data_IF_663461753397
#
_entry.id   IF_663461753397
#
_cell.length_a   1.000
_cell.length_b   1.000
_cell.length_c   1.000
_cell.angle_alpha   90.00
_cell.angle_beta   90.00
_cell.angle_gamma   90.00
#
_symmetry.space_group_name_H-M   'P 1'
#
loop_
_entity.id
_entity.type
_entity.pdbx_description
1 polymer ?
#
# COMPACT_ATOMS: atom_id res chain seq x y z
N UNK A 1 3.34 7.76 12.96
CA UNK A 1 4.06 6.88 12.18
C UNK A 1 4.12 8.03 11.07
N UNK A 2 4.88 7.68 9.94
CA UNK A 2 5.68 8.79 9.15
C UNK A 2 4.90 8.83 7.75
N UNK A 3 3.57 7.56 7.91
CA UNK A 3 3.20 7.51 6.80
C UNK A 3 2.05 8.33 6.63
N UNK A 4 1.10 8.49 8.28
CA UNK A 4 0.21 8.86 8.53
C UNK A 4 -0.22 10.80 7.89
N UNK A 5 0.90 11.12 7.95
CA UNK A 5 0.77 12.87 7.04
C UNK A 5 0.37 12.45 5.98
N UNK A 6 0.98 11.38 4.88
CA UNK A 6 0.54 11.43 3.61
C UNK A 6 -0.88 10.63 3.28
N UNK A 7 -1.57 9.67 4.45
CA UNK A 7 -2.89 8.99 4.39
C UNK A 7 -3.86 9.88 4.96
N UNK A 8 -3.62 10.79 5.33
CA UNK A 8 -4.43 12.07 6.35
C UNK A 8 -5.49 12.81 4.72
N UNK A 9 -4.76 13.36 3.81
CA UNK A 9 -5.59 14.14 2.73
C UNK A 9 -6.47 12.92 2.08
N UNK A 10 -5.76 11.69 1.81
CA UNK A 10 -6.73 10.84 1.20
C UNK A 10 -7.67 10.24 2.00
N UNK A 11 -7.81 9.94 3.24
CA UNK A 11 -8.72 9.47 3.65
C UNK A 11 -9.87 10.26 3.91
N UNK A 12 -9.44 11.85 4.25
CA UNK A 12 -10.20 12.62 4.14
C UNK A 12 -11.12 13.33 3.12
N UNK A 13 -10.80 12.74 1.95
CA UNK A 13 -11.32 12.94 0.47
C UNK A 13 -12.39 11.85 0.59
N UNK A 14 -11.79 10.75 0.92
CA UNK A 14 -12.91 9.46 0.81
C UNK A 14 -13.97 9.78 1.90
N UNK A 15 -14.41 10.60 2.70
CA UNK A 15 -15.28 11.08 4.08
C UNK A 15 -15.82 12.02 3.20
N UNK A 16 -15.87 12.84 2.54
CA UNK A 16 -16.18 13.87 1.72
C UNK A 16 -17.17 13.41 0.57
N UNK A 17 -16.25 12.26 0.04
CA UNK A 17 -17.24 11.75 -1.11
C UNK A 17 -17.19 10.22 -0.72
N UNK A 18 -18.58 9.96 -0.85
CA UNK A 18 -19.06 8.64 -0.07
C UNK A 18 -19.13 7.59 -1.61
N UNK A 19 -19.34 7.84 -2.87
CA UNK A 19 -18.81 6.87 -4.03
C UNK A 19 -17.52 6.53 -4.42
N UNK A 20 -16.60 7.03 -3.57
CA UNK A 20 -15.38 7.24 -4.17
C UNK A 20 -14.55 5.61 -3.18
N UNK A 21 -13.46 5.27 -3.78
CA UNK A 21 -13.02 4.08 -3.21
C UNK A 21 -11.26 4.40 -3.48
N UNK A 22 -10.70 3.20 -2.78
CA UNK A 22 -9.20 3.13 -2.93
C UNK A 22 -8.72 2.24 -3.41
N UNK A 23 -7.55 2.04 -3.48
CA UNK A 23 -6.60 0.75 -3.78
C UNK A 23 -5.48 0.84 -3.52
N UNK A 24 -5.06 -0.45 -2.56
CA UNK A 24 -3.89 -0.72 -2.07
C UNK A 24 -3.23 -1.41 -2.60
N UNK A 25 -2.23 -1.30 -3.06
CA UNK A 25 -1.31 -2.14 -3.83
C UNK A 25 -0.03 -2.82 -2.71
N UNK A 26 0.28 -3.85 -2.50
CA UNK A 26 1.76 -4.10 -1.78
C UNK A 26 2.26 -4.73 -2.58
N UNK A 27 3.66 -4.50 -2.22
CA UNK A 27 4.81 -4.90 -3.05
C UNK A 27 5.94 -5.31 -2.24
N UNK A 28 6.80 -6.48 -2.84
CA UNK A 28 7.90 -6.96 -1.80
C UNK A 28 9.16 -6.23 -2.63
N UNK A 29 10.16 -6.91 -2.11
CA UNK A 29 11.40 -7.26 -2.91
C UNK A 29 11.44 -8.64 -3.43
N UNK A 30 12.54 -9.12 -4.50
CA UNK A 30 12.76 -10.63 -4.99
C UNK A 30 13.34 -11.13 -4.25
N UNK A 31 13.89 -11.36 -2.83
CA UNK A 31 14.03 -12.06 -1.81
C UNK A 31 12.92 -13.42 -1.28
N UNK A 32 13.52 -14.49 -1.48
CA UNK A 32 12.44 -15.62 -1.26
C UNK A 32 11.35 -15.66 -2.16
N UNK A 33 10.26 -16.46 -2.32
CA UNK A 33 9.67 -17.14 -3.10
C UNK A 33 8.72 -16.57 -3.63
N UNK A 34 8.36 -16.48 -5.02
CA UNK A 34 6.98 -16.31 -5.56
C UNK A 34 5.48 -15.53 -4.55
N UNK A 35 5.41 -17.25 -3.95
CA UNK A 35 4.48 -17.22 -2.82
C UNK A 35 4.78 -16.70 -1.81
N UNK A 36 6.28 -16.86 -1.18
CA UNK A 36 6.43 -16.09 0.00
C UNK A 36 6.19 -14.18 -0.28
N UNK A 37 6.33 -14.11 -1.35
CA UNK A 37 6.51 -12.01 -1.87
C UNK A 37 5.30 -11.55 -1.90
N UNK A 38 4.07 -12.69 -2.51
CA UNK A 38 3.00 -12.78 -2.46
C UNK A 38 2.45 -12.01 -1.36
N UNK A 39 2.08 -13.19 -0.44
CA UNK A 39 1.71 -13.39 1.06
C UNK A 39 2.28 -11.90 1.85
N UNK A 40 3.55 -11.69 1.62
CA UNK A 40 4.43 -10.25 1.96
C UNK A 40 3.57 -9.14 1.58
N UNK A 41 3.64 -9.06 0.61
CA UNK A 41 2.72 -7.98 -0.27
C UNK A 41 1.32 -7.80 0.13
N UNK A 42 0.85 -8.97 0.28
CA UNK A 42 -0.78 -8.90 0.43
C UNK A 42 -0.73 -8.57 2.30
N UNK A 43 0.03 -8.86 3.04
CA UNK A 43 -0.24 -8.25 4.34
C UNK A 43 0.36 -7.12 4.51
N UNK A 44 1.29 -6.67 3.38
CA UNK A 44 1.53 -4.99 3.78
C UNK A 44 0.56 -4.03 3.19
N UNK A 45 0.03 -4.50 2.13
CA UNK A 45 -1.35 -3.60 2.05
C UNK A 45 -2.86 -3.76 2.79
N UNK A 46 -2.92 -5.28 3.72
CA UNK A 46 -3.88 -5.44 4.49
C UNK A 46 -3.38 -4.40 5.66
N UNK A 47 -2.44 -4.73 6.15
CA UNK A 47 -2.42 -3.91 7.49
C UNK A 47 -2.22 -1.86 7.08
N UNK A 48 -1.73 -1.58 5.62
CA UNK A 48 -2.95 -0.19 5.92
C UNK A 48 -3.74 -0.10 5.16
N UNK A 49 -4.29 -1.18 4.60
CA UNK A 49 -6.17 -1.06 4.89
C UNK A 49 -6.97 -1.24 5.92
N UNK A 50 -6.39 -1.53 7.02
CA UNK A 50 -7.09 -2.15 8.39
C UNK A 50 -6.78 -1.03 8.69
N UNK A 51 -5.42 0.02 8.55
CA UNK A 51 -5.52 0.87 9.48
C UNK A 51 -6.41 2.19 8.80
N UNK A 52 -6.40 2.61 7.57
CA UNK A 52 -7.27 3.52 7.06
C UNK A 52 -8.94 2.76 7.61
N UNK A 53 -9.60 2.01 7.39
CA UNK A 53 -10.65 1.66 7.85
C UNK A 53 -10.71 1.79 9.52
N UNK A 54 -9.98 1.82 10.25
CA UNK A 54 -10.00 1.92 11.66
C UNK A 54 -10.31 3.37 12.15
N UNK A 55 -8.79 3.97 11.67
CA UNK A 55 -8.59 5.16 11.97
C UNK A 55 -9.39 6.30 11.55
N UNK A 56 -9.47 6.09 10.23
CA UNK A 56 -10.69 6.94 9.84
C UNK A 56 -11.73 6.52 9.47
N UNK A 57 -12.52 5.19 9.96
CA UNK A 57 -13.76 5.20 9.83
C UNK A 57 -14.45 4.76 8.33
N UNK A 58 -13.37 4.22 7.39
CA UNK A 58 -13.77 4.47 6.16
C UNK A 58 -14.63 2.84 5.92
N UNK A 59 -15.36 2.23 5.35
CA UNK A 59 -16.28 0.90 5.18
C UNK A 59 -14.83 0.20 4.13
N UNK A 60 -14.88 -0.88 4.62
CA UNK A 60 -13.67 -2.03 4.15
C UNK A 60 -14.29 -2.19 2.53
N UNK A 61 -15.66 -1.88 2.38
CA UNK A 61 -15.75 -2.44 0.90
C UNK A 61 -15.15 -1.28 0.17
N UNK A 62 -14.80 -0.28 0.51
CA UNK A 62 -14.59 0.89 -0.40
C UNK A 62 -13.26 0.42 -0.87
N UNK A 63 -12.28 0.11 0.51
CA UNK A 63 -10.77 -0.35 -0.32
C UNK A 63 -10.75 -1.58 -0.59
N UNK A 64 -9.76 -1.97 -1.64
CA UNK A 64 -9.47 -2.90 -2.64
C UNK A 64 -8.13 -2.73 -2.55
N UNK A 65 -7.78 -4.29 -2.22
CA UNK A 65 -6.77 -4.48 -1.66
C UNK A 65 -5.95 -5.12 -3.42
N UNK A 66 -4.31 -5.17 -3.52
CA UNK A 66 -3.99 -5.79 -4.60
C UNK A 66 -2.29 -6.48 -4.27
N UNK A 67 -1.99 -7.71 -3.65
CA UNK A 67 -1.01 -8.00 -4.02
C UNK A 67 0.28 -8.08 -4.94
N UNK A 68 1.17 -7.55 -5.55
CA UNK A 68 1.87 -8.07 -6.21
C UNK A 68 2.80 -8.68 -6.40
N UNK A 69 3.50 -9.09 -5.14
CA UNK A 69 4.59 -9.36 -5.01
C UNK A 69 5.74 -8.73 -5.27
N UNK A 70 6.87 -9.63 -6.30
CA UNK A 70 7.97 -9.00 -6.79
C UNK A 70 7.56 -8.32 -8.12
N UNK A 71 6.28 -8.04 -8.61
CA UNK A 71 6.22 -8.14 -10.15
C UNK A 71 6.74 -6.88 -10.91
N UNK A 72 6.53 -5.99 -9.70
CA UNK A 72 6.89 -4.55 -10.31
C UNK A 72 8.18 -4.00 -9.16
N UNK A 73 9.24 -4.33 -9.28
CA UNK A 73 10.57 -4.05 -8.40
C UNK A 73 10.35 -2.60 -9.71
N UNK A 74 10.94 -1.38 -8.35
CA UNK A 74 11.51 -0.01 -8.46
C UNK A 74 12.78 -0.20 -8.93
N UNK A 75 13.30 -1.28 -8.38
CA UNK A 75 15.14 -1.27 -8.11
C UNK A 75 15.20 -2.72 -8.82
N UNK A 76 16.48 -3.31 -9.18
CA UNK A 76 16.51 -4.29 -9.31
C UNK A 76 18.31 -4.73 -8.90
N UNK A 77 18.28 -3.40 -7.86
CA UNK A 77 19.95 -3.80 -7.18
C UNK A 77 19.31 -4.63 -6.28
N UNK A 78 20.88 -5.13 -5.50
CA UNK A 78 20.64 -6.13 -3.82
C UNK A 78 20.91 -5.29 -2.89
N UNK A 79 21.48 -4.06 -2.79
CA UNK A 79 21.83 -3.52 -1.66
C UNK A 79 20.43 -3.42 -1.12
N UNK A 80 20.50 -2.99 0.75
CA UNK A 80 19.59 -3.29 1.25
C UNK A 80 18.49 -1.50 1.07
N UNK A 81 18.86 -0.73 0.81
CA UNK A 81 18.29 0.47 0.27
C UNK A 81 17.57 0.30 -1.18
N UNK A 82 18.21 -0.95 -1.82
CA UNK A 82 17.36 -0.76 -2.92
C UNK A 82 16.39 -1.33 -3.01
N UNK A 83 16.74 -2.72 -2.09
CA UNK A 83 15.19 -3.82 -1.47
C UNK A 83 14.46 -3.00 -0.69
N UNK A 84 14.52 -2.19 0.19
CA UNK A 84 13.87 -1.29 0.43
C UNK A 84 12.46 -0.38 -0.12
N UNK A 85 13.38 0.12 -0.96
CA UNK A 85 12.42 1.14 -2.11
C UNK A 85 11.05 0.15 -2.84
N UNK A 86 11.70 -1.32 -3.03
CA UNK A 86 10.59 -2.34 -3.50
C UNK A 86 9.79 -2.73 -2.54
N UNK A 87 9.47 -2.76 -1.20
CA UNK A 87 9.14 -3.15 -0.11
C UNK A 87 8.38 -1.92 0.18
N UNK A 88 7.10 -1.74 -0.43
CA UNK A 88 6.27 -0.39 -0.34
C UNK A 88 4.60 -1.24 -0.54
N UNK A 89 3.65 -0.18 -0.75
CA UNK A 89 2.76 0.01 -0.24
C UNK A 89 2.09 1.38 -1.24
N UNK A 90 1.12 1.19 -1.95
CA UNK A 90 0.54 2.35 -3.15
C UNK A 90 -0.32 2.57 -2.67
N UNK A 91 -1.00 3.70 -2.70
CA UNK A 91 -1.94 3.97 -2.00
C UNK A 91 -2.75 5.24 -3.42
N UNK A 92 -3.64 4.35 -4.20
CA UNK A 92 -4.45 5.39 -5.33
C UNK A 92 -5.74 5.34 -4.64
N UNK A 93 -6.12 6.68 -4.92
CA UNK A 93 -7.71 7.16 -4.80
C UNK A 93 -7.66 7.64 -6.26
N UNK A 94 -9.79 7.72 -6.43
CA UNK A 94 -10.17 8.46 -7.34
C UNK A 94 -9.21 9.63 -7.89
N UNK A 95 -9.46 9.96 -9.23
CA UNK A 95 -8.50 11.35 -9.68
C UNK A 95 -7.16 11.36 -9.55
N UNK A 96 -6.43 10.06 -9.72
CA UNK A 96 -4.83 9.67 -10.39
C UNK A 96 -4.29 10.84 -9.20
N UNK A 97 -4.46 10.43 -7.48
CA UNK A 97 -3.88 10.71 -6.85
C UNK A 97 -2.85 9.61 -6.28
N UNK A 98 -1.76 9.26 -6.35
CA UNK A 98 -0.82 8.37 -5.98
C UNK A 98 -0.09 8.58 -4.65
N UNK A 99 0.11 7.40 -3.99
CA UNK A 99 0.72 8.11 -2.19
C UNK A 99 1.62 6.47 -2.48
N UNK A 100 2.91 6.92 -2.11
CA UNK A 100 3.87 5.39 -2.06
C UNK A 100 4.57 5.28 -0.61
N UNK A 101 3.81 4.44 0.01
CA UNK A 101 4.33 4.08 1.61
C UNK A 101 5.59 3.57 1.47
N UNK A 102 6.56 3.58 2.09
CA UNK A 102 7.60 2.26 2.49
C UNK A 102 6.84 1.66 3.91
N UNK A 103 6.60 0.52 3.22
CA UNK A 103 6.71 -0.05 4.91
C UNK A 103 7.72 -1.39 5.18
N UNK A 104 8.77 -0.36 5.50
CA UNK A 104 9.43 -1.71 6.08
C UNK A 104 9.06 -2.04 7.46
N UNK A 105 9.59 -3.14 7.64
CA UNK A 105 9.85 -3.73 8.89
C UNK A 105 10.16 -3.35 10.31
#
# INVERSE_FOLDING_TARGET
MKNQQLLDPIALRLKLHLDSYLIVIGHSDDAGSKEENLVLSFERAFSVAIYISSVFGIEEERIQIVALGDDELISNGNSEQERQLNRRVEVISPKAIVRTLNTTP
#
